data_IF_061931207165
#
_entry.id   IF_061931207165
#
_cell.length_a   1.000
_cell.length_b   1.000
_cell.length_c   1.000
_cell.angle_alpha   90.00
_cell.angle_beta   90.00
_cell.angle_gamma   90.00
#
_symmetry.space_group_name_H-M   'P 1'
#
loop_
_entity.id
_entity.type
_entity.pdbx_description
1 polymer ?
#
# COMPACT_ATOMS: atom_id res chain seq x y z
N UNK A 1 -16.33 17.03 10.03
CA UNK A 1 -14.73 16.38 9.51
C UNK A 1 -14.72 15.60 9.51
N UNK A 2 -14.17 14.41 8.75
CA UNK A 2 -13.94 13.37 8.57
C UNK A 2 -12.20 13.56 8.08
N UNK A 3 -11.53 12.45 8.52
CA UNK A 3 -9.77 12.18 8.08
C UNK A 3 -10.57 11.14 7.27
N UNK A 4 -9.73 10.77 6.40
CA UNK A 4 -9.44 9.04 5.52
C UNK A 4 -8.15 8.86 5.40
N UNK A 5 -8.04 7.62 5.51
CA UNK A 5 -6.83 7.17 5.95
C UNK A 5 -6.62 5.63 4.54
N UNK A 6 -6.15 5.81 4.05
CA UNK A 6 -5.57 4.65 2.83
C UNK A 6 -4.46 4.25 2.83
N UNK A 7 -4.44 2.44 2.69
CA UNK A 7 -3.18 1.80 2.49
C UNK A 7 -3.46 1.03 1.36
N UNK A 8 -2.50 1.99 0.91
CA UNK A 8 -2.36 1.11 -1.39
C UNK A 8 -1.11 0.67 -1.38
N UNK A 9 -0.92 -0.21 -2.59
CA UNK A 9 0.32 -0.66 -3.11
C UNK A 9 0.98 0.61 -3.68
N UNK A 10 2.49 0.80 -3.50
CA UNK A 10 2.90 1.95 -3.62
C UNK A 10 3.17 2.00 -4.96
N UNK A 11 3.13 1.33 -6.20
CA UNK A 11 2.74 1.49 -7.46
C UNK A 11 1.91 2.40 -8.22
N UNK A 12 0.50 1.76 -7.26
CA UNK A 12 -0.71 2.86 -7.45
C UNK A 12 -0.47 4.21 -7.12
N UNK A 13 0.17 4.90 -6.55
CA UNK A 13 0.51 6.20 -5.71
C UNK A 13 0.10 7.17 -6.69
N UNK A 14 1.09 7.23 -7.90
CA UNK A 14 0.51 8.18 -8.91
C UNK A 14 -0.78 8.34 -9.35
N UNK A 15 -1.57 7.11 -9.73
CA UNK A 15 -2.75 6.81 -10.46
C UNK A 15 -3.41 7.29 -9.13
N UNK A 16 -3.41 7.13 -7.75
CA UNK A 16 -4.52 7.94 -6.97
C UNK A 16 -4.36 9.14 -6.91
N UNK A 17 -3.61 9.47 -6.70
CA UNK A 17 -2.77 10.94 -6.54
C UNK A 17 -3.70 11.63 -7.68
N UNK A 18 -3.47 11.29 -8.65
CA UNK A 18 -4.11 12.04 -10.18
C UNK A 18 -5.19 12.30 -9.72
N UNK A 19 -5.96 11.15 -9.43
CA UNK A 19 -7.47 10.90 -9.94
C UNK A 19 -8.01 11.89 -8.30
N UNK A 20 -7.76 11.95 -7.29
CA UNK A 20 -7.80 12.40 -6.42
C UNK A 20 -7.51 14.10 -6.36
N UNK A 21 -6.60 14.40 -7.31
CA UNK A 21 -6.83 15.68 -7.97
C UNK A 21 -7.90 16.27 -8.92
N UNK A 22 -7.87 14.95 -9.87
CA UNK A 22 -8.77 15.76 -10.89
C UNK A 22 -10.46 15.78 -10.08
N UNK A 23 -10.91 15.38 -8.63
CA UNK A 23 -11.51 15.73 -8.15
C UNK A 23 -11.63 16.46 -7.18
N UNK A 24 -10.81 17.46 -6.71
CA UNK A 24 -10.49 19.14 -6.32
C UNK A 24 -9.90 18.69 -5.08
N UNK A 25 -9.47 17.38 -4.76
CA UNK A 25 -8.49 17.22 -3.13
C UNK A 25 -6.90 17.71 -3.51
N UNK A 26 -6.46 18.80 -3.02
CA UNK A 26 -5.29 19.35 -3.16
C UNK A 26 -4.34 18.88 -1.91
N UNK A 27 -4.62 19.08 -1.09
CA UNK A 27 -3.81 18.56 0.49
C UNK A 27 -3.64 16.53 0.67
N UNK A 28 -2.78 16.03 0.77
CA UNK A 28 -2.36 14.79 1.11
C UNK A 28 -1.12 14.26 2.12
N UNK A 29 -1.00 13.79 2.98
CA UNK A 29 -0.04 12.94 3.17
C UNK A 29 0.66 11.87 2.75
N UNK A 30 1.47 11.46 2.85
CA UNK A 30 1.80 10.13 2.35
C UNK A 30 3.33 9.71 3.32
N UNK A 31 2.82 8.51 3.71
CA UNK A 31 3.62 7.85 4.70
C UNK A 31 4.13 6.21 4.02
N UNK A 32 5.24 6.30 3.99
CA UNK A 32 5.48 4.86 3.65
C UNK A 32 5.44 3.63 5.06
N UNK A 33 4.48 3.13 4.55
CA UNK A 33 4.24 1.59 5.71
C UNK A 33 4.50 0.28 5.14
N UNK A 34 5.02 -0.69 6.03
CA UNK A 34 4.99 -2.21 6.00
C UNK A 34 4.27 -2.38 6.71
N UNK A 35 3.14 -3.29 5.70
CA UNK A 35 1.75 -3.96 6.11
C UNK A 35 2.27 -5.54 6.33
N UNK A 36 1.74 -6.05 7.53
CA UNK A 36 1.51 -7.67 7.73
C UNK A 36 0.54 -8.07 7.65
N UNK A 37 0.00 -8.83 6.58
CA UNK A 37 -1.17 -9.50 7.17
C UNK A 37 -1.59 -10.86 5.57
N UNK A 38 -2.77 -11.57 5.83
CA UNK A 38 -3.30 -12.53 4.90
C UNK A 38 -3.07 -12.47 3.31
N UNK A 39 -2.49 -11.41 2.89
CA UNK A 39 -1.80 -11.40 1.45
C UNK A 39 -0.80 -12.34 1.23
N UNK A 40 -0.98 -13.62 0.87
CA UNK A 40 -0.06 -14.67 0.77
C UNK A 40 1.09 -14.12 0.36
N UNK A 41 1.94 -14.03 1.59
CA UNK A 41 3.93 -13.82 1.38
C UNK A 41 4.02 -14.84 0.42
N UNK A 42 4.74 -14.24 -0.37
CA UNK A 42 5.85 -14.74 -1.25
C UNK A 42 6.31 -15.80 -0.58
N UNK A 43 6.08 -17.55 -0.53
CA UNK A 43 6.71 -18.28 0.61
C UNK A 43 8.29 -17.93 -0.23
N UNK A 44 9.14 -17.45 0.56
CA UNK A 44 10.11 -17.79 0.19
C UNK A 44 11.31 -19.13 0.48
N UNK A 45 10.64 -20.40 -0.29
CA UNK A 45 11.60 -21.45 -0.56
C UNK A 45 13.02 -21.58 -0.45
N UNK A 46 13.98 -21.23 0.95
CA UNK A 46 15.14 -21.54 0.86
C UNK A 46 15.48 -22.77 1.16
N UNK A 47 16.20 -23.43 0.23
CA UNK A 47 16.36 -24.85 0.99
C UNK A 47 15.43 -26.07 1.03
N UNK A 48 14.58 -25.67 0.69
CA UNK A 48 13.32 -26.84 0.91
C UNK A 48 12.22 -26.17 2.34
N UNK A 49 13.01 -25.47 2.71
CA UNK A 49 11.85 -25.12 4.04
C UNK A 49 11.07 -23.83 3.36
N UNK A 50 9.68 -24.09 4.11
CA UNK A 50 9.24 -22.38 3.50
C UNK A 50 8.96 -21.76 5.13
N UNK A 51 9.91 -20.39 4.72
CA UNK A 51 10.02 -19.80 5.55
C UNK A 51 8.65 -18.51 5.69
N UNK A 52 7.62 -18.60 6.67
CA UNK A 52 7.27 -17.16 7.03
C UNK A 52 7.60 -16.37 7.43
N UNK A 53 7.96 -15.06 6.76
CA UNK A 53 8.11 -13.91 7.24
C UNK A 53 7.02 -13.67 7.99
#
# INVERSE_FOLDING_TARGET
>A
MKKIEAIIKPFKLDEVKNALTKIGVQGMTITEVKGFGRQKGHTEVYRGAEYTI
#
